data_IF_675439572318
#
_entry.id   IF_675439572318
#
_cell.length_a   1.000
_cell.length_b   1.000
_cell.length_c   1.000
_cell.angle_alpha   90.00
_cell.angle_beta   90.00
_cell.angle_gamma   90.00
#
_symmetry.space_group_name_H-M   'P 1'
#
loop_
_entity.id
_entity.type
_entity.pdbx_description
1 polymer ?
#
# COMPACT_ATOMS: atom_id res chain seq x y z
N UNK A 1 -11.70 -4.25 7.35
CA UNK A 1 -11.19 -3.36 6.08
C UNK A 1 -11.71 -1.71 6.21
N UNK A 2 -11.45 -0.90 6.00
CA UNK A 2 -12.10 0.70 6.12
C UNK A 2 -13.75 0.68 5.51
N UNK A 3 -14.35 0.92 5.79
CA UNK A 3 -15.91 0.79 5.24
C UNK A 3 -16.00 2.03 4.59
N UNK A 4 -15.43 3.29 5.22
CA UNK A 4 -15.68 4.81 4.66
C UNK A 4 -13.94 5.34 4.15
N UNK A 5 -14.31 6.22 3.30
CA UNK A 5 -12.78 7.40 3.53
C UNK A 5 -12.63 8.22 4.05
N UNK A 6 -11.30 8.02 4.08
CA UNK A 6 -10.57 9.11 5.01
C UNK A 6 -10.11 9.98 4.53
N UNK A 7 -10.37 11.49 5.13
CA UNK A 7 -10.13 12.14 5.12
C UNK A 7 -8.98 13.23 4.88
N UNK A 8 -8.06 12.43 5.40
CA UNK A 8 -6.04 12.76 5.44
C UNK A 8 -5.86 11.55 5.71
N UNK A 9 -4.35 11.88 4.76
CA UNK A 9 -3.20 10.46 5.26
C UNK A 9 -3.09 10.03 6.70
N UNK A 10 -2.70 11.34 7.53
CA UNK A 10 -2.29 10.94 8.99
C UNK A 10 -3.98 10.54 9.62
N UNK A 11 -5.30 10.26 9.55
CA UNK A 11 -6.31 9.61 9.60
C UNK A 11 -6.33 8.45 9.62
N UNK A 12 -5.72 7.86 8.05
CA UNK A 12 -5.61 6.49 7.21
C UNK A 12 -4.37 5.98 8.78
N UNK A 13 -3.36 6.74 8.65
CA UNK A 13 -2.26 6.27 9.32
C UNK A 13 -2.55 5.93 10.78
N UNK A 14 -3.44 6.77 11.11
CA UNK A 14 -4.45 6.66 12.98
C UNK A 14 -4.66 5.18 12.84
N UNK A 15 -5.58 5.37 11.93
CA UNK A 15 -6.36 4.05 12.00
C UNK A 15 -5.47 2.68 12.19
N UNK A 16 -4.57 2.43 11.14
CA UNK A 16 -4.02 1.13 11.42
C UNK A 16 -3.22 1.21 12.59
N UNK A 17 -2.61 2.19 12.51
CA UNK A 17 -1.76 2.26 13.97
C UNK A 17 -2.14 1.87 15.35
N UNK A 18 -3.70 2.17 15.64
CA UNK A 18 -4.60 2.19 16.35
C UNK A 18 -4.60 0.14 16.70
N UNK A 19 -5.06 -0.01 14.92
CA UNK A 19 -5.02 -1.54 15.23
C UNK A 19 -3.45 -2.36 15.28
N UNK A 20 -2.45 -1.94 15.07
CA UNK A 20 -1.54 -2.31 15.18
C UNK A 20 -0.53 -2.43 16.59
N UNK A 21 -1.26 -1.23 17.55
CA UNK A 21 -1.03 -1.18 19.05
C UNK A 21 -0.93 -2.89 19.75
N UNK A 22 -2.11 -2.87 19.30
CA UNK A 22 -2.29 -4.47 20.45
C UNK A 22 -1.35 -5.66 20.23
N UNK A 23 -1.02 -5.64 18.68
CA UNK A 23 0.51 -6.93 18.40
C UNK A 23 1.57 -6.12 18.63
N UNK A 24 2.01 -4.95 18.21
CA UNK A 24 3.27 -4.52 17.91
C UNK A 24 3.92 -3.18 18.29
N UNK A 25 2.78 -2.89 19.79
CA UNK A 25 3.51 -2.01 20.31
C UNK A 25 5.02 -1.71 20.95
N UNK A 26 5.31 -2.48 21.32
CA UNK A 26 7.32 -2.90 21.78
C UNK A 26 7.80 -3.08 20.45
N UNK A 27 7.70 -3.23 19.07
CA UNK A 27 8.38 -3.15 18.29
C UNK A 27 9.09 -1.51 17.41
N UNK A 28 10.38 -1.66 17.31
CA UNK A 28 10.87 -0.37 16.88
C UNK A 28 10.62 -0.09 15.50
N UNK A 29 9.73 -0.88 14.73
CA UNK A 29 8.50 -0.82 13.29
C UNK A 29 7.82 0.28 13.83
N UNK A 30 7.05 -0.04 15.07
CA UNK A 30 6.01 0.95 15.33
C UNK A 30 6.19 2.47 16.05
N UNK A 31 7.51 2.91 16.51
CA UNK A 31 7.62 3.78 16.69
C UNK A 31 8.31 4.51 15.45
N UNK A 32 8.57 3.79 14.38
CA UNK A 32 8.55 4.38 12.87
C UNK A 32 7.05 4.74 12.18
N UNK A 33 6.29 3.93 12.84
CA UNK A 33 4.75 4.05 12.22
C UNK A 33 4.21 5.68 12.67
N UNK A 34 4.42 5.63 14.03
CA UNK A 34 4.05 6.69 14.77
C UNK A 34 4.67 8.11 14.51
N UNK A 35 5.93 8.50 14.28
CA UNK A 35 6.90 9.47 13.10
C UNK A 35 6.11 9.37 12.21
N UNK A 36 5.62 8.78 10.90
CA UNK A 36 5.24 8.93 10.12
C UNK A 36 3.89 9.41 10.01
N UNK A 37 2.87 9.30 10.86
CA UNK A 37 1.55 9.28 11.13
C UNK A 37 1.95 10.82 11.95
N UNK A 38 2.73 11.31 12.33
CA UNK A 38 3.21 12.37 12.88
C UNK A 38 3.56 13.84 12.01
N UNK A 39 4.69 12.97 11.07
CA UNK A 39 5.13 13.83 9.76
C UNK A 39 4.35 13.92 8.90
N UNK A 40 3.52 12.77 8.44
CA UNK A 40 2.52 13.20 7.29
C UNK A 40 1.72 13.92 7.40
N UNK A 41 1.56 15.29 6.39
CA UNK A 41 0.92 16.89 6.44
C UNK A 41 -0.50 15.95 6.46
N UNK A 42 -1.27 17.03 6.92
CA UNK A 42 -2.70 16.72 6.60
C UNK A 42 -2.93 17.26 5.31
N UNK A 43 -2.47 16.45 4.46
CA UNK A 43 -2.97 16.70 3.10
C UNK A 43 -4.32 15.69 2.48
N UNK A 44 -5.56 16.81 1.88
CA UNK A 44 -6.29 16.25 1.57
C UNK A 44 -6.09 14.47 1.11
N UNK A 45 -6.55 13.42 1.44
CA UNK A 45 -6.41 12.11 0.45
C UNK A 45 -7.64 12.03 -0.60
N UNK A 46 -7.17 11.88 -1.53
CA UNK A 46 -8.14 11.17 -2.86
C UNK A 46 -8.15 9.91 -2.69
N UNK A 47 -9.40 9.64 -1.49
CA UNK A 47 -9.48 8.09 -1.26
C UNK A 47 -10.23 7.56 -2.71
N UNK A 48 -9.56 6.26 -3.06
CA UNK A 48 -9.79 5.32 -4.17
C UNK A 48 -10.83 4.28 -3.65
N UNK A 49 -11.18 3.49 -4.14
CA UNK A 49 -12.07 1.97 -3.98
C UNK A 49 -10.61 1.32 -4.46
N UNK A 50 -10.21 0.53 -3.32
CA UNK A 50 -8.73 0.10 -3.42
C UNK A 50 -8.18 -0.90 -2.54
N UNK A 51 -7.47 -1.64 -2.80
CA UNK A 51 -7.94 -3.17 -2.33
C UNK A 51 -6.44 -3.23 -1.22
N UNK A 52 -7.01 -3.74 -0.37
CA UNK A 52 -6.10 -3.97 1.07
C UNK A 52 -4.68 -4.72 0.66
N UNK A 53 -3.61 -3.94 0.97
CA UNK A 53 -2.51 -4.49 0.54
C UNK A 53 -2.12 -6.17 -0.06
N UNK A 54 -1.52 -6.65 -0.74
CA UNK A 54 -1.05 -8.04 -1.85
C UNK A 54 -1.18 -8.52 -2.37
N UNK A 55 -2.32 -8.06 -3.15
CA UNK A 55 -3.01 -9.20 -4.07
C UNK A 55 -3.85 -8.54 -5.65
N UNK A 56 -3.25 -7.03 -6.09
CA UNK A 56 -2.75 -6.72 -6.93
C UNK A 56 -1.32 -7.03 -7.71
N UNK A 57 -1.60 -8.48 -7.57
CA UNK A 57 -0.46 -9.75 -7.93
C UNK A 57 -0.20 -9.84 -9.03
N UNK A 58 0.56 -10.40 -9.54
CA UNK A 58 0.69 -11.16 -11.52
C UNK A 58 -0.90 -12.02 -11.48
N UNK A 59 -0.88 -12.99 -10.04
CA UNK A 59 -1.51 -14.47 -9.57
C UNK A 59 -2.99 -13.51 -9.72
N UNK A 60 -3.68 -12.59 -9.87
CA UNK A 60 -4.53 -12.48 -9.26
C UNK A 60 -5.01 -11.27 -10.55
N UNK A 61 -4.23 -11.24 -11.51
CA UNK A 61 -4.64 -10.52 -13.04
C UNK A 61 -5.14 -11.49 -13.93
N UNK A 62 -6.21 -12.01 -14.65
CA UNK A 62 -6.19 -12.92 -15.77
C UNK A 62 -5.76 -11.99 -17.06
N UNK A 63 -5.36 -12.79 -18.03
CA UNK A 63 -4.73 -11.93 -19.52
C UNK A 63 -5.32 -13.05 -20.49
N UNK A 64 -6.32 -12.58 -20.89
CA UNK A 64 -6.36 -13.36 -22.31
C UNK A 64 -6.60 -12.54 -23.78
N UNK A 65 -5.37 -12.70 -24.91
CA UNK A 65 -5.40 -12.91 -25.94
C UNK A 65 -4.44 -10.62 -25.70
N UNK A 66 -3.91 -10.59 -24.75
CA UNK A 66 -3.30 -9.99 -24.07
C UNK A 66 -3.73 -8.71 -23.79
N UNK A 67 -5.28 -8.56 -23.66
CA UNK A 67 -6.01 -7.92 -22.26
C UNK A 67 -6.13 -8.50 -21.31
N UNK A 68 -6.11 -7.39 -20.11
CA UNK A 68 -6.55 -7.84 -19.06
C UNK A 68 -8.07 -8.35 -18.89
N UNK A 69 -8.85 -9.27 -18.75
CA UNK A 69 -10.07 -9.61 -18.58
C UNK A 69 -10.46 -9.86 -17.61
N UNK A 70 -9.90 -10.27 -16.36
CA UNK A 70 -10.55 -9.98 -15.14
C UNK A 70 -9.29 -9.99 -14.10
N UNK A 71 -9.91 -9.21 -13.15
CA UNK A 71 -9.21 -9.07 -11.40
C UNK A 71 -9.80 -9.88 -10.61
N UNK A 72 -8.92 -10.92 -10.04
CA UNK A 72 -10.11 -11.85 -8.83
C UNK A 72 -9.12 -11.56 -7.46
N UNK A 73 -10.00 -11.75 -6.21
CA UNK A 73 -9.32 -11.75 -5.25
C UNK A 73 -9.86 -10.27 -4.51
N UNK A 74 -11.11 -10.13 -5.03
CA UNK A 74 -11.37 -8.80 -4.26
C UNK A 74 -12.46 -8.62 -2.94
N UNK A 75 -11.95 -9.64 -2.02
CA UNK A 75 -12.46 -9.47 -0.84
C UNK A 75 -12.04 -8.51 0.54
N UNK A 76 -11.02 -7.89 -0.16
CA UNK A 76 -10.23 -7.31 0.36
C UNK A 76 -10.68 -5.25 0.44
N UNK A 77 -11.36 -5.37 -0.61
CA UNK A 77 -11.34 -3.87 -1.12
C UNK A 77 -12.11 -3.06 0.01
N UNK A 78 -11.62 -1.93 0.04
CA UNK A 78 -11.97 -0.92 0.81
C UNK A 78 -11.60 0.57 0.46
N UNK A 79 -11.88 1.04 1.22
CA UNK A 79 -11.31 3.08 1.04
C UNK A 79 -10.26 3.52 1.31
N UNK A 80 -9.09 2.80 0.52
CA UNK A 80 -7.20 3.69 0.86
C UNK A 80 -6.97 4.95 -0.15
N UNK A 81 -5.86 5.65 0.79
CA UNK A 81 -5.29 6.69 0.29
C UNK A 81 -4.44 5.85 -1.22
N UNK A 82 -4.37 6.65 -2.54
CA UNK A 82 -3.85 6.59 -3.26
C UNK A 82 -2.93 5.59 -3.23
N UNK A 83 -1.80 6.35 -2.20
CA UNK A 83 -0.42 5.56 -1.71
C UNK A 83 -0.38 3.99 -1.45
N UNK A 84 -1.41 3.47 -1.36
CA UNK A 84 -1.98 2.29 -0.29
C UNK A 84 -1.43 1.68 -1.73
N UNK A 85 -2.06 1.61 -2.79
CA UNK A 85 -1.84 1.03 -3.87
C UNK A 85 0.18 0.62 -4.37
N UNK A 86 0.48 1.65 -4.32
CA UNK A 86 1.65 1.84 -4.70
C UNK A 86 2.66 1.14 -4.10
N UNK A 87 2.03 0.97 -2.74
CA UNK A 87 2.43 0.70 -1.66
C UNK A 87 2.60 -1.17 -2.15
N UNK A 88 1.24 -1.94 -2.00
CA UNK A 88 0.89 -2.91 -2.58
C UNK A 88 2.31 -3.38 -4.05
N UNK A 89 1.78 -2.55 -4.84
CA UNK A 89 2.68 -2.62 -6.20
C UNK A 89 4.21 -2.71 -6.10
N UNK A 90 4.96 -2.11 -5.19
CA UNK A 90 5.75 -2.04 -4.74
C UNK A 90 6.01 -3.37 -3.86
N UNK A 91 5.83 -4.06 -3.09
CA UNK A 91 5.76 -4.74 -2.97
C UNK A 91 5.83 -6.13 -3.09
N UNK A 92 5.11 -5.96 -3.87
CA UNK A 92 5.24 -7.20 -5.34
C UNK A 92 6.07 -7.55 -6.44
N UNK A 93 6.50 -6.76 -6.87
CA UNK A 93 7.58 -5.69 -7.92
C UNK A 93 8.76 -5.91 -7.32
N UNK A 94 8.84 -7.39 -7.41
CA UNK A 94 10.29 -7.89 -6.68
C UNK A 94 11.52 -7.99 -7.59
N UNK A 95 10.54 -8.72 -9.60
CA UNK A 95 11.29 -8.80 -10.43
C UNK A 95 12.09 -7.71 -11.36
N UNK A 96 13.11 -8.01 -11.37
CA UNK A 96 14.29 -7.19 -12.54
C UNK A 96 13.08 -6.38 -13.76
N UNK A 97 12.89 -7.87 -14.39
CA UNK A 97 11.92 -7.89 -15.36
C UNK A 97 10.70 -6.55 -15.83
N UNK A 98 9.71 -6.83 -14.00
CA UNK A 98 8.69 -6.15 -14.11
C UNK A 98 8.57 -4.55 -13.70
N UNK A 99 9.75 -4.42 -13.12
CA UNK A 99 10.45 -3.01 -13.27
C UNK A 99 10.83 -2.70 -14.47
N UNK A 100 11.88 -3.05 -15.12
CA UNK A 100 12.04 -2.84 -16.33
C UNK A 100 10.72 -2.56 -17.35
N UNK A 101 9.50 -3.76 -17.82
CA UNK A 101 8.78 -3.43 -18.13
C UNK A 101 7.67 -2.01 -17.53
N UNK A 102 7.53 -1.63 -16.27
CA UNK A 102 7.11 -0.76 -15.93
C UNK A 102 7.59 0.38 -15.99
N UNK A 103 8.83 0.67 -16.35
CA UNK A 103 9.97 1.97 -16.41
C UNK A 103 9.92 2.29 -18.03
N UNK A 104 9.74 0.95 -18.99
CA UNK A 104 9.28 1.08 -20.34
C UNK A 104 7.73 2.07 -20.89
N UNK A 105 6.47 1.19 -19.87
CA UNK A 105 5.42 1.66 -20.18
C UNK A 105 5.03 2.96 -19.35
N UNK A 106 5.66 3.26 -17.88
CA UNK A 106 5.16 4.10 -17.56
C UNK A 106 6.09 5.44 -17.40
N UNK A 107 7.45 5.24 -17.38
CA UNK A 107 8.97 6.23 -16.93
C UNK A 107 9.02 5.93 -16.08
N UNK A 108 9.81 6.78 -15.16
CA UNK A 108 10.29 7.08 -14.21
C UNK A 108 9.04 7.09 -12.69
N UNK A 109 9.12 6.04 -12.19
CA UNK A 109 7.98 6.94 -11.02
C UNK A 109 8.55 6.93 -9.95
N UNK A 110 8.68 8.37 -9.55
CA UNK A 110 8.90 8.79 -8.03
C UNK A 110 8.23 8.29 -6.99
N UNK A 111 8.96 7.48 -6.11
CA UNK A 111 8.16 6.86 -4.69
C UNK A 111 8.09 7.95 -3.69
N UNK A 112 7.58 8.10 -2.98
CA UNK A 112 6.81 8.99 -1.62
C UNK A 112 7.92 8.04 -0.74
N UNK A 113 8.60 8.55 -0.17
CA UNK A 113 9.24 7.71 1.17
C UNK A 113 8.49 7.31 2.59
N UNK A 114 7.31 7.98 2.45
CA UNK A 114 6.39 7.22 3.10
C UNK A 114 6.27 5.85 2.61
N UNK A 115 6.22 5.49 1.22
CA UNK A 115 6.38 4.03 0.92
C UNK A 115 7.14 3.48 1.22
N UNK A 116 8.64 3.62 1.37
CA UNK A 116 9.44 2.92 2.19
C UNK A 116 9.39 3.05 3.53
N UNK A 117 8.86 3.50 4.61
CA UNK A 117 8.78 3.13 5.98
C UNK A 117 7.80 2.00 6.36
N UNK A 118 6.48 1.93 4.99
CA UNK A 118 5.83 0.96 5.49
C UNK A 118 6.06 -0.34 5.34
N UNK A 119 7.03 -0.26 4.22
CA UNK A 119 7.87 -1.57 3.54
C UNK A 119 8.64 -2.40 4.30
N UNK A 120 9.51 -1.22 4.82
CA UNK A 120 10.42 -1.36 6.52
C UNK A 120 9.55 -2.43 7.14
N UNK A 121 8.29 -1.60 7.56
CA UNK A 121 7.58 -2.33 8.68
C UNK A 121 6.69 -3.98 8.15
N UNK A 122 6.16 -3.44 7.50
CA UNK A 122 5.91 -5.02 6.52
C UNK A 122 6.79 -5.69 6.75
N UNK A 123 8.03 -5.86 6.37
CA UNK A 123 8.91 -7.11 6.36
C UNK A 123 9.20 -7.17 7.72
N UNK A 124 9.56 -6.56 9.12
CA UNK A 124 9.70 -6.47 10.46
C UNK A 124 8.77 -6.99 11.09
N UNK A 125 7.27 -6.96 10.48
CA UNK A 125 6.27 -7.78 11.11
C UNK A 125 6.05 -9.24 10.81
N UNK A 126 6.86 -9.59 9.66
CA UNK A 126 6.46 -10.89 8.87
C UNK A 126 7.88 -12.04 9.12
N UNK A 127 8.85 -11.65 10.13
CA UNK A 127 9.13 -12.20 11.15
C UNK A 127 8.96 -13.09 12.71
#
# INVERSE_FOLDING_TARGET
>A
MPTAPFRTVSDFHGYWLKRLERAYKDAEAYEDLQQLQNSSVAHASTPVLSRASGGLAPRNILVKDDRIVVVVDCETFGWYPELWEMMAVRNELMSKRLLEAQRDVFGHITWGSEVDVYLRVCRCALY
#
